data_IF_094459390256
#
_entry.id   IF_094459390256
#
_cell.length_a   1.000
_cell.length_b   1.000
_cell.length_c   1.000
_cell.angle_alpha   90.00
_cell.angle_beta   90.00
_cell.angle_gamma   90.00
#
_symmetry.space_group_name_H-M   'P 1'
#
loop_
_entity.id
_entity.type
_entity.pdbx_description
1 polymer ?
#
# COMPACT_ATOMS: atom_id res chain seq x y z
N UNK A 1 -25.15 6.00 -66.29
CA UNK A 1 -26.29 4.98 -66.39
C UNK A 1 -25.24 3.66 -65.73
N UNK A 2 -26.11 2.95 -64.89
CA UNK A 2 -25.95 1.65 -64.29
C UNK A 2 -25.03 0.51 -64.94
N UNK A 3 -24.71 0.41 -64.10
CA UNK A 3 -23.91 -1.52 -63.41
C UNK A 3 -23.10 -1.66 -63.77
N UNK A 4 -21.86 -2.93 -63.37
CA UNK A 4 -21.33 -3.98 -63.72
C UNK A 4 -20.14 -4.41 -62.73
N UNK A 5 -21.00 -4.88 -61.84
CA UNK A 5 -19.58 -6.01 -61.12
C UNK A 5 -19.01 -7.17 -61.13
N UNK A 6 -18.31 -7.45 -61.62
CA UNK A 6 -17.77 -9.12 -60.77
C UNK A 6 -16.26 -9.27 -60.04
N UNK A 7 -16.65 -9.48 -59.06
CA UNK A 7 -15.64 -10.41 -57.54
C UNK A 7 -14.69 -10.73 -58.89
N UNK A 8 -13.92 -11.06 -58.01
CA UNK A 8 -12.63 -12.43 -57.59
C UNK A 8 -12.00 -12.26 -56.44
N UNK A 9 -12.26 -12.71 -54.86
CA UNK A 9 -11.30 -12.43 -54.22
C UNK A 9 -10.45 -14.16 -54.32
N UNK A 10 -9.21 -14.23 -53.35
CA UNK A 10 -8.91 -14.84 -53.82
C UNK A 10 -8.32 -15.05 -52.30
N UNK A 11 -8.56 -16.15 -51.58
CA UNK A 11 -7.81 -15.71 -50.08
C UNK A 11 -6.49 -16.33 -50.43
N UNK A 12 -5.42 -15.63 -49.33
CA UNK A 12 -4.62 -16.57 -48.16
C UNK A 12 -4.92 -15.59 -46.97
N UNK A 13 -5.64 -16.83 -46.19
CA UNK A 13 -5.46 -16.78 -44.88
C UNK A 13 -4.12 -16.76 -44.21
N UNK A 14 -3.23 -16.07 -43.61
CA UNK A 14 -2.02 -16.23 -42.77
C UNK A 14 -1.88 -16.24 -41.65
N UNK A 15 -3.17 -17.40 -40.56
CA UNK A 15 -2.56 -18.11 -39.73
C UNK A 15 -1.32 -18.18 -39.15
N UNK A 16 -1.07 -17.66 -38.38
CA UNK A 16 0.67 -17.50 -37.43
C UNK A 16 -0.08 -17.53 -36.46
N UNK A 17 0.02 -18.69 -35.58
CA UNK A 17 -0.44 -18.94 -34.35
C UNK A 17 1.30 -19.07 -33.29
N UNK A 18 0.90 -18.28 -32.83
CA UNK A 18 1.20 -18.84 -31.04
C UNK A 18 3.55 -18.58 -31.14
N UNK A 19 4.25 -17.77 -30.23
CA UNK A 19 5.05 -18.01 -29.17
C UNK A 19 4.99 -16.87 -28.23
N UNK A 20 3.73 -16.92 -26.97
CA UNK A 20 4.14 -16.59 -26.33
C UNK A 20 5.06 -17.22 -25.43
N UNK A 21 6.25 -15.80 -25.36
CA UNK A 21 7.43 -16.41 -24.33
C UNK A 21 7.18 -15.71 -23.09
N UNK A 22 6.29 -15.97 -22.50
CA UNK A 22 6.29 -15.36 -20.69
C UNK A 22 7.18 -16.23 -20.01
N UNK A 23 8.62 -16.12 -20.01
CA UNK A 23 9.71 -16.82 -19.27
C UNK A 23 9.41 -16.43 -17.76
N UNK A 24 8.24 -16.75 -17.30
CA UNK A 24 8.55 -16.71 -15.58
C UNK A 24 9.02 -17.30 -15.14
N UNK A 25 10.16 -16.51 -14.52
CA UNK A 25 11.41 -16.77 -13.76
C UNK A 25 10.74 -17.16 -12.51
N UNK A 26 10.15 -18.54 -12.32
CA UNK A 26 9.71 -18.82 -10.75
C UNK A 26 11.03 -19.20 -10.03
N UNK A 27 11.74 -18.03 -9.28
CA UNK A 27 12.25 -18.04 -8.47
C UNK A 27 11.67 -18.60 -7.15
N UNK A 28 12.00 -19.52 -6.60
CA UNK A 28 11.68 -20.07 -5.59
C UNK A 28 11.86 -18.95 -4.79
N UNK A 29 10.79 -18.32 -4.80
CA UNK A 29 10.29 -17.38 -3.29
C UNK A 29 10.26 -17.85 -2.30
N UNK A 30 10.40 -18.46 -1.38
CA UNK A 30 10.29 -19.27 0.17
C UNK A 30 10.28 -17.90 0.79
N UNK A 31 8.38 -17.82 0.76
CA UNK A 31 7.87 -16.77 1.89
C UNK A 31 8.28 -16.89 2.78
N UNK A 32 8.78 -15.92 3.29
CA UNK A 32 9.30 -15.61 4.62
C UNK A 32 8.31 -16.05 5.63
N UNK A 33 8.29 -17.05 6.90
CA UNK A 33 7.82 -17.17 7.99
C UNK A 33 7.67 -16.24 8.97
N UNK A 34 6.72 -15.96 9.87
CA UNK A 34 7.13 -14.99 11.27
C UNK A 34 7.97 -15.49 12.15
N UNK A 35 8.55 -16.59 11.92
CA UNK A 35 9.52 -16.95 12.67
C UNK A 35 11.37 -16.95 11.86
N UNK A 36 11.03 -16.36 10.83
CA UNK A 36 12.53 -16.17 9.94
C UNK A 36 12.36 -14.72 10.33
N UNK A 37 11.03 -14.05 10.34
CA UNK A 37 11.31 -12.30 10.88
C UNK A 37 11.41 -12.25 12.64
N UNK A 38 11.62 -12.61 13.17
CA UNK A 38 12.65 -13.06 14.55
C UNK A 38 13.68 -12.19 14.21
N UNK A 39 14.57 -13.07 13.12
CA UNK A 39 15.90 -12.84 12.93
C UNK A 39 16.59 -11.71 12.66
N UNK A 40 15.49 -10.39 12.56
CA UNK A 40 15.56 -8.74 12.53
C UNK A 40 15.36 -8.18 13.59
N UNK A 41 15.07 -8.43 14.85
CA UNK A 41 15.43 -8.79 16.06
C UNK A 41 16.67 -8.33 16.97
N UNK A 42 16.94 -7.07 17.56
CA UNK A 42 18.32 -6.74 18.32
C UNK A 42 18.26 -7.64 19.65
N UNK A 43 19.58 -8.16 19.46
CA UNK A 43 19.56 -9.23 20.33
C UNK A 43 20.05 -8.70 22.28
N UNK A 44 19.71 -7.24 21.80
CA UNK A 44 19.88 -6.27 22.78
C UNK A 44 18.73 -6.56 24.15
N UNK A 45 17.40 -6.66 23.35
CA UNK A 45 16.25 -6.31 23.85
C UNK A 45 15.93 -7.48 25.05
N UNK A 46 16.93 -8.79 24.52
CA UNK A 46 16.43 -9.80 25.69
C UNK A 46 16.97 -9.37 27.16
N UNK A 47 18.40 -8.36 26.82
CA UNK A 47 18.94 -8.40 27.97
C UNK A 47 18.66 -7.03 28.43
N UNK A 48 18.14 -5.72 27.81
CA UNK A 48 17.88 -5.04 28.90
C UNK A 48 16.16 -5.41 29.21
N UNK A 49 15.65 -6.09 28.47
CA UNK A 49 13.74 -6.10 29.18
C UNK A 49 13.24 -7.56 28.26
N UNK A 50 14.11 -8.70 29.06
CA UNK A 50 13.51 -9.97 28.44
C UNK A 50 12.18 -10.13 28.61
N UNK A 51 11.25 -9.14 29.35
CA UNK A 51 9.60 -9.73 29.38
C UNK A 51 8.92 -9.14 27.79
N UNK A 52 9.96 -7.89 27.40
CA UNK A 52 9.54 -7.35 26.00
C UNK A 52 9.68 -8.58 24.93
N UNK A 53 11.33 -8.83 25.35
CA UNK A 53 11.88 -10.43 24.39
C UNK A 53 10.49 -10.95 24.07
N UNK A 54 10.67 -11.84 25.11
CA UNK A 54 8.75 -12.91 25.30
C UNK A 54 7.66 -12.38 24.62
N UNK A 55 6.84 -10.81 25.10
CA UNK A 55 5.86 -10.38 24.27
C UNK A 55 6.38 -10.54 22.61
N UNK A 56 7.51 -9.68 22.63
CA UNK A 56 7.86 -9.96 20.85
C UNK A 56 7.52 -11.19 20.17
N UNK A 57 8.22 -12.50 20.61
CA UNK A 57 8.36 -13.71 20.17
C UNK A 57 7.26 -14.55 20.53
N UNK A 58 6.40 -14.47 21.70
CA UNK A 58 5.15 -15.39 21.62
C UNK A 58 3.95 -14.63 21.31
N UNK A 59 3.49 -13.42 21.72
CA UNK A 59 2.47 -12.69 21.53
C UNK A 59 2.31 -12.02 19.63
N UNK A 60 3.60 -11.51 19.42
CA UNK A 60 4.14 -11.02 18.13
C UNK A 60 4.12 -11.48 16.87
N UNK A 61 5.32 -12.04 16.93
CA UNK A 61 5.58 -13.16 16.16
C UNK A 61 4.50 -14.55 16.24
N UNK A 62 5.14 -15.17 17.63
CA UNK A 62 3.84 -16.22 17.47
C UNK A 62 2.58 -16.62 17.30
N UNK A 63 1.69 -15.28 17.62
CA UNK A 63 0.19 -15.08 17.40
C UNK A 63 -0.22 -13.90 16.37
N UNK A 64 0.50 -12.58 15.99
CA UNK A 64 -0.55 -11.75 15.32
C UNK A 64 0.28 -11.69 13.99
N UNK A 65 1.52 -12.22 13.96
CA UNK A 65 1.89 -12.13 12.38
C UNK A 65 1.61 -13.65 11.47
N UNK A 66 0.76 -14.66 12.83
CA UNK A 66 0.39 -15.98 12.24
C UNK A 66 -1.16 -15.84 11.82
N UNK A 67 -1.56 -14.42 12.32
CA UNK A 67 -3.01 -14.43 12.06
C UNK A 67 -3.74 -14.79 10.56
N UNK A 68 -4.63 -15.11 10.39
CA UNK A 68 -5.08 -15.73 8.71
C UNK A 68 -6.02 -14.27 8.35
N UNK A 69 -6.27 -13.29 9.40
CA UNK A 69 -7.19 -12.65 9.42
C UNK A 69 -6.24 -11.37 7.83
N UNK A 70 -4.81 -11.27 8.03
CA UNK A 70 -4.21 -10.62 6.86
C UNK A 70 -3.00 -11.54 6.79
N UNK A 71 -2.83 -11.32 5.39
CA UNK A 71 -1.70 -11.97 4.48
C UNK A 71 -0.38 -11.52 5.76
N UNK A 72 0.53 -12.36 5.38
CA UNK A 72 2.02 -12.17 5.78
C UNK A 72 2.19 -11.00 4.88
N UNK A 73 2.21 -10.88 3.86
CA UNK A 73 2.64 -9.79 2.74
C UNK A 73 2.03 -8.18 2.94
N UNK A 74 0.60 -8.44 3.42
CA UNK A 74 0.11 -6.99 3.97
C UNK A 74 0.19 -6.55 5.02
N UNK A 75 0.39 -7.54 6.00
CA UNK A 75 0.89 -7.26 7.05
C UNK A 75 2.52 -6.51 7.48
N UNK A 76 2.99 -7.32 5.85
CA UNK A 76 4.31 -6.36 6.09
C UNK A 76 4.46 -4.97 5.62
N UNK A 77 3.44 -4.57 4.76
CA UNK A 77 2.93 -3.77 4.19
C UNK A 77 2.86 -2.27 4.61
N UNK A 78 1.75 -2.98 5.50
CA UNK A 78 1.28 -2.24 6.70
C UNK A 78 2.42 -1.77 7.72
N UNK A 79 3.31 -2.45 8.18
CA UNK A 79 3.96 -2.17 9.28
C UNK A 79 4.95 -1.12 8.55
N UNK A 80 5.51 -1.53 7.18
CA UNK A 80 6.50 -0.79 6.91
C UNK A 80 6.10 0.77 6.86
N UNK A 81 4.25 0.67 6.10
CA UNK A 81 4.02 2.06 5.96
C UNK A 81 3.55 2.90 7.57
N UNK A 82 3.15 2.23 8.87
CA UNK A 82 3.06 2.36 10.40
C UNK A 82 4.89 3.02 10.35
N UNK A 83 5.67 2.19 10.17
CA UNK A 83 7.13 2.71 10.53
C UNK A 83 7.51 3.89 9.67
N UNK A 84 7.29 3.99 8.87
CA UNK A 84 7.26 5.16 7.81
C UNK A 84 7.04 6.41 8.89
N UNK A 85 5.31 6.38 8.42
CA UNK A 85 4.82 7.11 9.76
C UNK A 85 5.23 7.76 10.76
N UNK A 86 5.78 7.30 11.34
CA UNK A 86 5.92 7.53 12.72
C UNK A 86 7.88 7.75 12.21
N UNK A 87 8.29 8.13 11.51
CA UNK A 87 9.72 8.80 11.28
C UNK A 87 10.69 7.77 11.76
N UNK A 88 10.82 6.51 12.18
CA UNK A 88 11.53 5.60 12.76
C UNK A 88 12.52 5.45 11.98
N UNK A 89 13.35 6.11 11.06
CA UNK A 89 14.08 5.98 9.78
C UNK A 89 15.22 5.14 10.29
N UNK A 90 15.85 4.90 11.59
CA UNK A 90 16.88 4.67 12.09
C UNK A 90 16.64 2.45 11.71
N UNK A 91 15.67 2.52 12.17
CA UNK A 91 15.13 0.88 12.15
C UNK A 91 14.00 0.55 10.60
N UNK A 92 14.04 1.71 9.55
CA UNK A 92 13.70 1.35 8.55
C UNK A 92 14.27 0.21 7.87
N UNK A 93 15.38 0.22 7.69
CA UNK A 93 16.20 -0.57 6.95
C UNK A 93 15.87 -2.20 7.21
N UNK A 94 15.41 -2.23 8.82
CA UNK A 94 15.42 -3.86 9.01
C UNK A 94 13.83 -4.03 8.42
N UNK A 95 12.91 -3.06 8.54
CA UNK A 95 11.51 -3.13 7.88
C UNK A 95 11.18 -3.23 6.48
N UNK A 96 12.19 -2.51 5.55
CA UNK A 96 12.87 -2.96 4.29
C UNK A 96 12.74 -4.42 3.73
N UNK A 97 13.77 -5.02 4.75
CA UNK A 97 14.35 -6.46 4.66
C UNK A 97 13.40 -7.34 4.78
N UNK A 98 12.23 -6.91 6.16
CA UNK A 98 11.20 -7.60 6.26
C UNK A 98 10.18 -7.93 5.37
N UNK A 99 9.75 -6.43 4.44
CA UNK A 99 8.60 -6.52 3.80
C UNK A 99 9.23 -6.97 2.48
N UNK A 100 10.21 -7.19 1.95
CA UNK A 100 11.05 -7.69 0.79
C UNK A 100 11.19 -9.31 1.28
N UNK A 101 11.11 -10.06 2.28
CA UNK A 101 11.03 -11.43 2.84
C UNK A 101 9.82 -11.76 2.83
N UNK A 102 8.84 -10.90 2.98
CA UNK A 102 7.43 -10.98 3.02
C UNK A 102 6.90 -11.18 1.66
N UNK A 103 7.44 -10.65 0.55
CA UNK A 103 7.02 -10.94 -0.82
C UNK A 103 6.56 -9.80 -1.21
N UNK A 104 6.79 -8.62 -0.37
CA UNK A 104 6.68 -6.81 -0.63
C UNK A 104 7.28 -6.32 -2.08
N UNK A 105 7.14 -6.01 -3.27
CA UNK A 105 8.32 -5.92 -4.49
C UNK A 105 9.01 -4.81 -3.67
N UNK A 106 10.03 -3.98 -4.78
CA UNK A 106 10.90 -2.92 -4.27
C UNK A 106 9.89 -1.98 -5.07
N UNK A 107 9.42 -2.17 -6.19
CA UNK A 107 8.34 -1.18 -6.75
C UNK A 107 7.19 -0.46 -5.56
N UNK A 108 6.50 -1.35 -5.17
CA UNK A 108 5.39 -1.36 -4.17
C UNK A 108 5.93 -0.49 -2.87
N UNK A 109 6.89 -1.13 -1.91
CA UNK A 109 7.90 0.00 -0.83
C UNK A 109 8.55 1.11 -1.67
N UNK A 110 8.70 1.12 -2.73
CA UNK A 110 9.02 2.67 -3.55
C UNK A 110 7.60 3.72 -3.47
N UNK A 111 6.96 3.20 -4.61
CA UNK A 111 5.36 3.73 -4.75
C UNK A 111 4.89 3.92 -3.03
N UNK A 112 4.90 3.05 -2.37
CA UNK A 112 4.47 3.26 -0.74
C UNK A 112 5.42 4.55 -0.33
N UNK A 113 6.68 4.62 0.11
CA UNK A 113 6.85 5.93 0.38
C UNK A 113 6.95 7.11 -0.34
N UNK A 114 6.14 7.24 -1.69
CA UNK A 114 6.19 8.39 -2.29
C UNK A 114 4.57 8.42 -2.22
N UNK A 115 3.71 8.04 -2.07
CA UNK A 115 2.18 7.90 -1.56
C UNK A 115 2.40 8.61 -0.05
N UNK A 116 3.25 7.97 0.94
CA UNK A 116 3.14 9.16 2.22
C UNK A 116 3.95 9.60 2.28
N UNK A 117 4.84 10.56 1.18
CA UNK A 117 5.03 11.29 1.16
C UNK A 117 3.64 12.78 1.51
N UNK A 118 3.08 12.52 0.91
CA UNK A 118 1.78 13.26 0.82
C UNK A 118 0.64 12.97 1.71
N UNK A 119 0.56 11.72 2.24
CA UNK A 119 -0.26 11.84 3.46
C UNK A 119 0.69 11.43 4.68
N UNK A 120 1.68 11.27 4.97
CA UNK A 120 1.89 11.58 6.10
C UNK A 120 3.94 12.19 6.30
N UNK A 121 4.20 12.75 5.31
CA UNK A 121 5.11 13.99 5.02
C UNK A 121 6.14 13.67 4.35
N UNK A 122 6.72 13.93 3.70
CA UNK A 122 7.89 14.52 2.75
C UNK A 122 9.12 14.02 3.60
N UNK A 123 9.56 14.51 4.68
CA UNK A 123 10.45 14.38 5.54
C UNK A 123 10.99 12.50 6.23
N UNK A 124 9.54 12.24 6.21
CA UNK A 124 9.66 11.08 6.52
C UNK A 124 9.33 9.84 5.23
N UNK A 125 9.09 10.26 4.00
CA UNK A 125 9.52 9.57 2.65
C UNK A 125 11.03 9.72 2.63
N UNK A 126 11.34 10.78 2.66
CA UNK A 126 12.92 10.73 2.68
C UNK A 126 14.10 10.24 2.97
N UNK A 127 13.24 10.18 4.63
CA UNK A 127 14.32 9.12 5.41
C UNK A 127 13.97 7.75 5.14
N UNK A 128 13.03 7.26 4.52
CA UNK A 128 12.43 6.15 4.13
C UNK A 128 13.68 5.64 2.84
N UNK A 129 13.65 6.63 2.10
CA UNK A 129 14.25 6.08 1.12
C UNK A 129 16.30 6.17 1.11
N UNK A 130 16.50 7.17 2.09
CA UNK A 130 17.99 6.54 2.95
C UNK A 130 18.22 5.82 3.35
N UNK A 131 16.98 4.78 4.51
CA UNK A 131 17.59 3.87 4.73
C UNK A 131 16.78 2.61 4.09
N UNK A 132 15.91 2.84 2.78
CA UNK A 132 16.01 1.53 2.22
C UNK A 132 17.22 0.85 1.01
N UNK A 133 17.80 2.22 0.26
CA UNK A 133 18.89 2.31 -0.61
C UNK A 133 20.09 1.31 0.14
N UNK A 134 20.85 1.03 1.09
CA UNK A 134 21.83 0.07 1.46
C UNK A 134 20.88 -1.25 1.00
N UNK A 135 19.61 -1.50 1.59
CA UNK A 135 18.91 -2.85 1.60
C UNK A 135 18.88 -3.22 0.40
N UNK A 136 18.07 -2.49 -0.74
CA UNK A 136 18.10 -2.26 -2.03
C UNK A 136 19.42 -2.92 -3.30
N UNK A 137 20.19 -2.07 -2.50
CA UNK A 137 21.86 -2.49 -3.14
C UNK A 137 22.20 -3.74 -2.47
N UNK A 138 21.88 -4.08 -1.68
CA UNK A 138 22.57 -5.47 -0.91
C UNK A 138 21.32 -6.86 -1.27
N UNK A 139 20.62 -6.31 -1.93
CA UNK A 139 19.65 -7.03 -2.13
C UNK A 139 19.53 -7.43 -4.24
N UNK A 140 20.49 -6.23 -4.35
CA UNK A 140 20.61 -6.48 -5.93
C UNK A 140 19.26 -5.69 -6.88
N UNK A 141 18.46 -4.87 -6.66
CA UNK A 141 17.19 -3.91 -6.41
C UNK A 141 17.83 -2.76 -7.35
N UNK A 142 17.59 -3.01 -8.81
CA UNK A 142 17.85 -1.78 -9.36
C UNK A 142 16.92 -0.29 -10.38
N UNK A 143 17.32 0.39 -10.55
CA UNK A 143 16.22 1.48 -10.97
C UNK A 143 15.11 1.15 -12.54
N UNK A 144 15.34 -0.35 -12.67
CA UNK A 144 14.92 -0.58 -13.83
C UNK A 144 13.39 -1.46 -13.28
N UNK A 145 13.33 -2.17 -11.58
CA UNK A 145 13.12 -2.56 -10.87
C UNK A 145 11.83 -1.71 -10.05
N UNK A 146 11.93 -0.31 -10.34
CA UNK A 146 11.52 0.92 -9.75
C UNK A 146 10.32 1.12 -10.31
N UNK A 147 8.80 2.21 -9.81
CA UNK A 147 7.99 3.15 -10.49
C UNK A 147 8.91 4.35 -11.14
N UNK A 148 8.35 4.41 -12.98
CA UNK A 148 8.63 4.65 -13.00
C UNK A 148 8.33 6.84 -12.75
N UNK A 149 8.97 7.39 -13.13
CA UNK A 149 8.82 8.86 -12.67
C UNK A 149 7.42 9.26 -13.32
N UNK A 150 6.90 8.79 -14.63
CA UNK A 150 5.56 9.30 -15.14
C UNK A 150 5.18 8.05 -15.67
N UNK A 151 4.18 7.30 -14.90
CA UNK A 151 3.90 6.04 -15.58
C UNK A 151 2.54 6.45 -16.17
N UNK A 152 2.27 4.94 -17.19
CA UNK A 152 0.55 4.90 -17.62
C UNK A 152 -0.32 5.19 -16.30
N UNK A 153 -1.09 6.20 -16.19
CA UNK A 153 -2.37 6.00 -15.12
C UNK A 153 -3.01 4.93 -15.35
N UNK A 154 -3.51 4.47 -14.31
CA UNK A 154 -4.89 3.61 -14.20
C UNK A 154 -5.81 4.82 -14.76
N UNK A 155 -7.34 3.95 -15.30
CA UNK A 155 -8.38 4.67 -15.67
C UNK A 155 -8.64 5.18 -14.01
N UNK A 156 -9.58 6.43 -14.51
CA UNK A 156 -10.13 7.17 -13.44
C UNK A 156 -11.78 7.73 -14.15
N UNK A 157 -12.59 6.77 -12.71
CA UNK A 157 -13.85 7.10 -12.74
C UNK A 157 -14.57 8.40 -12.19
N UNK A 158 -14.32 9.14 -13.16
CA UNK A 158 -14.75 10.01 -13.80
C UNK A 158 -15.99 10.71 -12.64
N UNK A 159 -17.20 9.97 -13.00
CA UNK A 159 -18.56 10.07 -11.47
C UNK A 159 -18.34 10.18 -10.52
N UNK A 160 -17.11 9.62 -10.06
CA UNK A 160 -16.72 9.60 -8.49
C UNK A 160 -15.74 10.77 -8.47
N UNK A 161 -15.07 11.25 -9.10
CA UNK A 161 -14.18 12.37 -8.98
C UNK A 161 -14.66 13.36 -9.11
N UNK A 162 -15.69 13.84 -10.24
CA UNK A 162 -16.33 14.99 -10.52
C UNK A 162 -17.50 15.20 -8.79
N UNK A 163 -18.12 14.05 -8.39
CA UNK A 163 -18.82 14.30 -7.14
C UNK A 163 -17.71 14.70 -5.87
N UNK A 164 -16.91 13.72 -5.69
CA UNK A 164 -15.51 14.39 -4.58
C UNK A 164 -15.25 15.77 -5.11
N UNK A 165 -14.68 16.23 -6.03
CA UNK A 165 -14.48 17.50 -6.15
C UNK A 165 -15.63 18.65 -5.63
N UNK A 166 -16.83 18.28 -6.45
CA UNK A 166 -17.13 19.71 -6.14
C UNK A 166 -17.74 19.43 -4.48
N UNK A 167 -17.82 18.20 -4.06
CA UNK A 167 -17.94 18.59 -2.47
C UNK A 167 -16.61 19.39 -1.72
N UNK A 168 -15.61 18.89 -2.18
CA UNK A 168 -14.04 19.57 -1.59
C UNK A 168 -14.84 21.13 -2.11
N UNK A 169 -14.99 21.48 -3.08
CA UNK A 169 -14.69 23.28 -3.98
C UNK A 169 -15.65 23.88 -3.44
N UNK A 170 -17.34 23.07 -2.91
CA UNK A 170 -18.16 23.73 -2.54
C UNK A 170 -18.06 23.76 -0.85
N UNK A 171 -17.55 23.05 0.07
CA UNK A 171 -16.84 23.39 1.22
C UNK A 171 -16.08 24.12 1.43
N UNK A 172 -14.77 23.81 0.42
CA UNK A 172 -13.74 24.37 1.31
C UNK A 172 -12.68 25.28 0.84
N UNK A 173 -13.19 25.47 -0.82
CA UNK A 173 -12.91 26.52 -1.95
C UNK A 173 -12.54 27.83 -1.60
N UNK A 174 -13.85 28.65 -0.96
CA UNK A 174 -13.63 30.24 -0.36
C UNK A 174 -12.71 29.98 1.46
N UNK A 175 -12.31 29.06 1.87
CA UNK A 175 -10.80 28.68 2.83
C UNK A 175 -9.48 28.46 1.88
N UNK A 176 -9.70 27.81 1.29
CA UNK A 176 -8.40 27.75 0.29
C UNK A 176 -8.39 27.01 -0.55
N UNK A 177 -8.47 27.62 -2.08
CA UNK A 177 -7.96 26.86 -3.14
C UNK A 177 -7.05 26.22 -3.77
N UNK A 178 -6.37 26.90 -3.40
CA UNK A 178 -4.96 25.94 -3.48
C UNK A 178 -4.86 24.78 -3.31
N UNK A 179 -5.21 24.54 -2.08
CA UNK A 179 -5.46 23.44 -1.32
C UNK A 179 -6.63 22.30 -2.00
N UNK A 180 -7.75 23.12 -2.55
CA UNK A 180 -8.63 22.30 -3.37
C UNK A 180 -8.08 21.67 -4.98
N UNK A 181 -7.59 22.82 -5.28
CA UNK A 181 -6.79 22.30 -6.69
C UNK A 181 -5.81 21.52 -6.70
N UNK A 182 -4.59 21.33 -5.57
CA UNK A 182 -3.71 20.66 -5.43
C UNK A 182 -3.92 19.14 -4.91
N UNK A 183 -5.03 19.07 -4.36
CA UNK A 183 -6.01 17.83 -3.59
C UNK A 183 -6.47 17.45 -4.99
N UNK A 184 -7.01 17.99 -5.76
CA UNK A 184 -7.74 17.33 -7.26
C UNK A 184 -6.40 16.85 -8.44
N UNK A 185 -4.92 17.74 -9.08
CA UNK A 185 -4.52 17.86 -9.44
C UNK A 185 -3.16 16.51 -8.99
N UNK A 186 -2.81 16.43 -7.96
CA UNK A 186 -1.81 15.94 -7.60
C UNK A 186 -1.91 14.65 -7.05
N UNK A 187 -3.51 14.71 -6.33
CA UNK A 187 -3.67 13.68 -5.45
C UNK A 187 -4.75 12.36 -6.33
N UNK A 188 -5.78 13.41 -6.82
CA UNK A 188 -7.16 12.26 -7.28
C UNK A 188 -6.83 12.22 -9.30
N UNK A 189 -6.06 13.11 -9.66
CA UNK A 189 -5.82 12.56 -10.89
C UNK A 189 -4.51 12.02 -11.08
N UNK A 190 -3.71 12.20 -10.70
CA UNK A 190 -2.26 11.51 -10.36
C UNK A 190 -1.66 10.44 -9.52
N UNK A 191 -1.67 10.99 -7.90
CA UNK A 191 -1.06 9.84 -7.38
C UNK A 191 -1.91 8.77 -7.05
N UNK A 192 -3.59 9.06 -6.93
CA UNK A 192 -4.12 7.62 -7.10
C UNK A 192 -4.43 6.92 -8.25
N UNK A 193 -3.84 7.21 -9.27
CA UNK A 193 -3.78 6.37 -10.26
C UNK A 193 -2.65 5.69 -11.07
N UNK A 194 -1.45 6.42 -9.85
CA UNK A 194 -0.38 5.62 -10.40
C UNK A 194 -0.16 4.10 -10.18
N UNK A 195 0.21 3.29 -11.47
CA UNK A 195 -0.14 1.83 -11.53
C UNK A 195 1.11 0.59 -9.86
N UNK A 196 2.10 1.48 -9.43
CA UNK A 196 2.61 1.09 -9.30
C UNK A 196 2.35 0.08 -7.62
N UNK A 197 1.44 0.61 -7.17
CA UNK A 197 0.59 0.51 -6.14
C UNK A 197 -0.66 -0.58 -6.37
N UNK A 198 -1.12 -1.61 -7.07
CA UNK A 198 -2.66 -1.71 -7.18
C UNK A 198 -3.51 -0.80 -5.98
N UNK A 199 -4.94 -0.05 -6.55
CA UNK A 199 -5.90 0.65 -5.67
C UNK A 199 -6.04 -0.09 -4.02
N UNK A 200 -6.15 -1.28 -4.06
CA UNK A 200 -6.40 -2.09 -2.65
C UNK A 200 -5.13 -1.32 -1.62
N UNK A 201 -4.22 -2.24 -2.30
CA UNK A 201 -2.66 -1.39 -1.35
C UNK A 201 -2.51 -0.22 -1.15
N UNK A 202 -2.69 0.35 -2.22
CA UNK A 202 -2.76 2.20 -2.02
C UNK A 202 -3.69 2.32 -0.98
N UNK A 203 -4.66 1.70 -0.98
CA UNK A 203 -6.01 2.17 0.14
C UNK A 203 -5.21 1.71 1.35
N UNK A 204 -5.28 0.43 1.70
CA UNK A 204 -4.07 -0.02 2.65
C UNK A 204 -3.64 0.42 3.37
N UNK A 205 -2.28 1.14 2.52
CA UNK A 205 -1.20 1.90 3.59
C UNK A 205 -1.35 3.41 3.14
N UNK A 206 -2.31 3.37 3.14
CA UNK A 206 -3.25 5.39 3.49
C UNK A 206 -3.52 4.87 4.89
N UNK A 207 -4.67 3.99 5.02
CA UNK A 207 -5.24 3.51 6.04
C UNK A 207 -4.57 3.42 7.02
N UNK A 208 -3.78 2.75 7.20
CA UNK A 208 -2.74 2.01 7.95
C UNK A 208 -1.62 3.43 8.53
N UNK A 209 -1.73 4.00 7.33
CA UNK A 209 -0.96 5.71 7.95
C UNK A 209 -1.44 6.39 8.84
N UNK A 210 -2.70 6.61 8.09
CA UNK A 210 -2.96 7.75 8.93
C UNK A 210 -3.80 7.14 10.72
N UNK A 211 -4.16 5.45 10.57
CA UNK A 211 -4.09 5.68 12.07
C UNK A 211 -2.73 5.56 12.90
N UNK A 212 -1.30 5.32 12.34
CA UNK A 212 0.13 5.48 12.52
C UNK A 212 0.08 7.06 12.94
N UNK A 213 -0.45 8.17 12.39
CA UNK A 213 -0.26 9.30 12.42
C UNK A 213 -1.14 9.28 13.99
N UNK A 214 -2.15 9.02 14.08
CA UNK A 214 -3.03 9.06 15.04
C UNK A 214 -4.28 10.27 14.40
N UNK A 215 -4.81 9.92 13.48
CA UNK A 215 -5.42 10.96 12.76
C UNK A 215 -6.97 10.18 11.93
N UNK A 216 -7.64 10.09 12.70
CA UNK A 216 -9.00 9.05 12.63
C UNK A 216 -10.00 10.09 11.84
N UNK A 217 -10.32 11.00 12.07
CA UNK A 217 -10.78 12.07 11.13
C UNK A 217 -10.90 12.02 9.60
N UNK A 218 -9.44 10.98 9.29
CA UNK A 218 -9.23 10.90 7.40
C UNK A 218 -10.00 9.63 7.04
N UNK A 219 -9.96 9.12 8.19
CA UNK A 219 -10.32 7.12 8.46
C UNK A 219 -11.42 7.00 7.35
N UNK A 220 -12.81 8.09 7.68
CA UNK A 220 -14.33 7.49 7.15
C UNK A 220 -13.94 7.07 6.09
N UNK A 221 -13.26 8.49 5.23
CA UNK A 221 -12.98 8.43 3.60
C UNK A 221 -12.26 7.46 2.92
N UNK A 222 -11.00 7.20 3.55
CA UNK A 222 -10.11 6.14 3.40
C UNK A 222 -10.32 4.75 3.30
N UNK A 223 -11.25 4.75 4.77
CA UNK A 223 -11.43 3.35 4.61
C UNK A 223 -12.63 2.60 3.99
N UNK A 224 -13.80 3.74 3.86
CA UNK A 224 -14.76 3.32 2.51
C UNK A 224 -14.13 2.94 1.47
N UNK A 225 -13.33 3.78 0.46
CA UNK A 225 -12.54 3.58 -0.60
C UNK A 225 -11.51 2.53 -0.59
N UNK A 226 -10.76 1.99 0.56
CA UNK A 226 -10.10 0.67 0.72
C UNK A 226 -11.34 -0.52 0.19
N UNK A 227 -12.33 -0.33 1.29
CA UNK A 227 -13.63 -1.63 0.83
C UNK A 227 -13.96 -1.66 -0.63
N UNK A 228 -13.98 -0.41 -0.84
CA UNK A 228 -14.70 -0.37 -2.41
C UNK A 228 -13.43 -1.01 -3.28
N UNK A 229 -12.64 -0.50 -3.25
CA UNK A 229 -11.42 -1.06 -4.02
C UNK A 229 -11.00 -2.93 -3.84
N UNK A 230 -11.65 -3.57 -2.61
CA UNK A 230 -11.85 -5.06 -2.83
C UNK A 230 -11.12 -5.31 -1.01
N UNK A 231 -10.57 -4.23 -0.43
CA UNK A 231 -9.92 -4.72 1.69
C UNK A 231 -11.16 -5.15 1.84
N UNK A 232 -11.52 -6.51 2.43
CA UNK A 232 -12.89 -6.76 3.35
C UNK A 232 -12.59 -6.14 4.88
N UNK A 233 -13.50 -6.46 5.42
CA UNK A 233 -14.01 -5.88 6.66
C UNK A 233 -12.82 -6.85 7.60
N UNK A 234 -12.47 -8.06 7.37
CA UNK A 234 -11.99 -9.30 8.09
C UNK A 234 -10.61 -8.44 8.00
N UNK A 235 -10.11 -8.35 6.60
CA UNK A 235 -8.77 -7.83 6.75
C UNK A 235 -8.41 -6.25 7.45
N UNK A 236 -9.24 -5.33 6.98
CA UNK A 236 -9.42 -4.41 8.27
C UNK A 236 -9.48 -4.69 9.37
N UNK A 237 -10.08 -5.60 10.06
CA UNK A 237 -10.20 -6.09 11.27
C UNK A 237 -8.93 -6.45 11.92
N UNK A 238 -8.57 -7.14 10.72
CA UNK A 238 -6.72 -7.74 11.08
C UNK A 238 -5.84 -6.73 11.17
N UNK A 239 -5.84 -5.47 10.46
CA UNK A 239 -4.86 -4.29 10.29
C UNK A 239 -5.05 -4.12 11.79
N UNK A 240 -6.11 -3.29 12.16
CA UNK A 240 -6.30 -2.63 13.56
C UNK A 240 -5.87 -3.68 14.18
N UNK A 241 -5.70 -4.69 14.64
CA UNK A 241 -5.42 -5.60 15.57
C UNK A 241 -3.54 -5.30 14.90
N UNK A 242 -3.06 -5.97 13.52
CA UNK A 242 -1.74 -5.29 13.78
C UNK A 242 -1.01 -4.25 14.11
N UNK A 243 -1.53 -3.26 13.75
CA UNK A 243 -1.76 -1.74 13.92
C UNK A 243 -1.48 -1.50 15.60
N UNK A 244 -1.76 -2.48 16.20
CA UNK A 244 -1.75 -1.96 18.11
C UNK A 244 -0.28 -2.31 18.46
N UNK A 245 0.16 -3.35 18.16
CA UNK A 245 1.61 -3.34 18.40
C UNK A 245 2.73 -2.85 17.57
N UNK A 246 2.52 -2.25 16.27
CA UNK A 246 3.43 -1.10 15.24
C UNK A 246 2.73 0.07 15.81
N UNK A 247 1.03 0.54 15.96
CA UNK A 247 1.02 2.17 15.95
C UNK A 247 1.05 2.33 17.22
N UNK A 248 0.66 1.75 18.15
CA UNK A 248 0.74 1.16 19.65
C UNK A 248 -1.14 1.48 20.24
N UNK A 249 -1.95 1.20 21.19
CA UNK A 249 -2.92 0.91 21.31
C UNK A 249 -3.69 1.92 21.34
N UNK A 250 -3.41 3.26 22.15
CA UNK A 250 -4.15 4.60 22.05
C UNK A 250 -4.46 4.74 20.47
N UNK A 251 -4.17 4.91 19.79
CA UNK A 251 -4.11 5.45 18.08
C UNK A 251 -4.88 4.51 17.59
N UNK A 252 -5.24 2.78 18.06
CA UNK A 252 -5.92 2.07 16.92
C UNK A 252 -6.99 2.23 17.92
N UNK A 253 -7.39 2.48 19.44
CA UNK A 253 -8.52 2.52 20.06
C UNK A 253 -8.74 4.04 19.59
N UNK A 254 -8.72 5.04 19.41
CA UNK A 254 -9.28 6.14 18.47
C UNK A 254 -10.01 5.96 16.98
N UNK A 255 -8.80 4.47 16.31
CA UNK A 255 -9.79 4.73 15.42
C UNK A 255 -11.03 3.32 14.74
N UNK A 256 -11.09 2.66 15.82
CA UNK A 256 -12.15 1.52 16.27
C UNK A 256 -13.47 2.34 16.26
N UNK A 257 -13.65 3.55 16.46
CA UNK A 257 -14.90 4.24 16.50
C UNK A 257 -15.46 4.30 14.98
N UNK A 258 -14.81 4.65 14.17
CA UNK A 258 -15.03 5.31 12.99
C UNK A 258 -14.69 4.07 12.00
N UNK A 259 -14.12 2.70 12.35
CA UNK A 259 -14.14 1.55 11.70
C UNK A 259 -15.37 0.98 11.92
N UNK A 260 -15.53 0.43 12.90
CA UNK A 260 -17.21 0.40 13.43
C UNK A 260 -18.30 1.60 12.95
N UNK A 261 -18.54 2.17 12.95
CA UNK A 261 -19.09 2.96 11.75
C UNK A 261 -19.25 3.10 10.34
N UNK A 262 -18.22 2.75 9.99
CA UNK A 262 -18.06 2.73 8.33
C UNK A 262 -18.61 0.56 8.18
N UNK A 263 -18.10 -0.37 9.08
CA UNK A 263 -18.32 -1.11 8.91
C UNK A 263 -20.35 -1.59 9.14
N UNK A 264 -20.74 -0.92 9.81
CA UNK A 264 -22.40 -0.75 10.12
C UNK A 264 -22.98 -0.26 9.18
N UNK A 265 -22.41 1.00 8.08
CA UNK A 265 -23.39 1.58 7.04
C UNK A 265 -22.82 0.85 5.91
N UNK A 266 -21.88 0.32 5.65
CA UNK A 266 -22.19 -0.99 4.66
C UNK A 266 -22.82 -2.06 4.67
N UNK A 267 -23.38 -2.60 6.03
CA UNK A 267 -23.85 -3.85 6.18
C UNK A 267 -25.02 -3.55 5.64
N UNK A 268 -25.95 -2.14 5.70
CA UNK A 268 -27.01 -1.84 4.92
C UNK A 268 -27.65 -1.60 3.80
#
# INVERSE_FOLDING_TARGET
MSLGNTRTQKDFARKTQIAASAIALMGTTTTATAQDLTQTLPQEVGTVAPALMAYITDGLFGTVWNAETLSMRDRALVTFAAMVTRGEGAQLGEFTALALDAGVTPAELSETITHLAFYTGWGNATAAAQAMAPVYAARGASADDLPGASPDLLPLNQKAEDARQNMVQNTYGDVSQGVVDYTQEMLFLDLWLRPDLAPRDRSLVTVAGLIAAGQPEQMTFHLNRAMDNGLTQTEAGGMLAHLAFYAGWPRVFSAMPVAKEVFANRAQ
#
